data_IF_218875539982
#
_entry.id   IF_218875539982
#
_cell.length_a   1.000
_cell.length_b   1.000
_cell.length_c   1.000
_cell.angle_alpha   90.00
_cell.angle_beta   90.00
_cell.angle_gamma   90.00
#
_symmetry.space_group_name_H-M   'P 1'
#
loop_
_entity.id
_entity.type
_entity.pdbx_description
1 polymer ?
#
# COMPACT_ATOMS: atom_id res chain seq x y z
N UNK A 1 9.73 -12.54 83.00
CA UNK A 1 10.53 -11.50 81.85
C UNK A 1 9.62 -11.15 80.78
N UNK A 2 10.02 -9.98 81.30
CA UNK A 2 9.17 -9.36 79.19
C UNK A 2 10.19 -9.27 78.75
N UNK A 3 10.28 -9.75 77.22
CA UNK A 3 11.00 -10.19 76.00
C UNK A 3 10.53 -8.30 75.33
N UNK A 4 12.01 -7.60 75.57
CA UNK A 4 12.18 -5.95 74.93
C UNK A 4 12.01 -6.57 73.16
N UNK A 5 11.08 -5.93 72.59
CA UNK A 5 11.27 -6.27 71.52
C UNK A 5 11.72 -4.85 70.59
N UNK A 6 12.59 -4.78 69.61
CA UNK A 6 13.06 -3.40 69.29
C UNK A 6 12.19 -2.54 68.04
N UNK A 7 12.05 -1.28 68.18
CA UNK A 7 11.04 -1.03 66.91
C UNK A 7 11.80 -0.43 65.46
N UNK A 8 11.19 -1.00 64.68
CA UNK A 8 11.12 -1.63 63.12
C UNK A 8 11.64 -0.34 62.54
N UNK A 9 13.26 0.14 62.24
CA UNK A 9 13.67 1.15 62.20
C UNK A 9 12.49 1.52 60.05
N UNK A 10 12.24 2.80 60.08
CA UNK A 10 11.00 2.97 58.78
C UNK A 10 12.21 3.78 57.94
N UNK A 11 12.46 3.16 56.52
CA UNK A 11 13.56 3.50 55.64
C UNK A 11 12.53 4.81 54.99
N UNK A 12 13.13 5.80 54.88
CA UNK A 12 12.49 6.73 53.85
C UNK A 12 12.41 6.90 52.72
N UNK A 13 11.10 6.77 52.27
CA UNK A 13 10.74 6.93 50.48
C UNK A 13 11.11 8.25 50.43
N UNK A 14 12.31 7.20 48.77
CA UNK A 14 12.76 8.80 48.34
C UNK A 14 11.65 9.31 47.56
N UNK A 15 11.94 10.52 47.03
CA UNK A 15 10.94 10.93 45.95
C UNK A 15 11.24 10.04 44.71
N UNK A 16 10.09 9.71 44.00
CA UNK A 16 10.10 8.54 42.83
C UNK A 16 10.41 9.70 41.59
N UNK A 17 11.46 9.45 41.18
CA UNK A 17 12.54 10.06 40.27
C UNK A 17 10.87 9.84 39.10
N UNK A 18 10.53 11.12 38.68
CA UNK A 18 9.43 11.03 37.39
C UNK A 18 10.71 10.93 36.16
N UNK A 19 10.65 10.11 35.92
CA UNK A 19 11.59 9.83 34.15
C UNK A 19 11.02 10.77 33.15
N UNK A 20 11.85 11.67 32.50
CA UNK A 20 11.73 12.90 31.92
C UNK A 20 11.07 11.88 30.59
N UNK A 21 9.97 12.43 29.91
CA UNK A 21 8.99 12.22 28.49
C UNK A 21 10.19 11.76 27.54
N UNK A 22 10.11 10.75 27.46
CA UNK A 22 10.73 10.06 26.64
C UNK A 22 10.57 10.85 25.00
N UNK A 23 11.38 11.50 24.27
CA UNK A 23 11.28 11.81 23.15
C UNK A 23 11.09 10.80 22.23
N UNK A 24 10.36 11.29 21.28
CA UNK A 24 10.17 10.08 20.42
C UNK A 24 11.24 10.05 19.71
N UNK A 25 11.82 8.53 19.03
CA UNK A 25 13.06 8.67 18.17
C UNK A 25 12.90 9.31 17.09
N UNK A 26 13.40 10.31 16.44
CA UNK A 26 13.44 11.73 15.41
C UNK A 26 13.30 10.29 14.11
N UNK A 27 14.03 9.09 14.31
CA UNK A 27 13.98 8.18 12.98
C UNK A 27 12.92 7.25 12.71
N UNK A 28 11.64 7.61 13.82
CA UNK A 28 10.34 6.92 13.97
C UNK A 28 9.32 7.81 13.27
N UNK A 29 9.41 8.62 12.89
CA UNK A 29 8.60 10.06 12.42
C UNK A 29 7.89 9.11 11.38
N UNK A 30 6.59 8.86 11.26
CA UNK A 30 6.36 8.41 10.09
C UNK A 30 6.18 9.61 8.92
N UNK A 31 6.59 9.51 7.78
CA UNK A 31 6.88 10.33 6.60
C UNK A 31 5.61 11.47 6.70
N UNK A 32 5.47 12.82 6.43
CA UNK A 32 4.31 13.41 6.70
C UNK A 32 3.71 13.08 5.29
N UNK A 33 2.47 12.95 5.31
CA UNK A 33 1.08 12.88 4.31
C UNK A 33 1.61 13.43 3.19
N UNK A 34 1.89 14.41 3.06
CA UNK A 34 2.46 15.39 1.96
C UNK A 34 3.86 14.90 1.30
N UNK A 35 4.74 14.53 2.41
CA UNK A 35 5.57 13.56 1.57
C UNK A 35 5.79 12.29 1.47
N UNK A 36 4.55 11.63 1.51
CA UNK A 36 4.25 10.32 0.31
C UNK A 36 3.71 10.46 -0.36
N UNK A 37 2.75 11.74 -0.85
CA UNK A 37 1.94 12.13 -1.99
C UNK A 37 3.24 12.56 -3.07
N UNK A 38 3.83 13.28 -2.46
CA UNK A 38 4.91 13.64 -3.49
C UNK A 38 6.01 12.37 -3.73
N UNK A 39 6.39 11.77 -2.87
CA UNK A 39 7.23 10.49 -3.29
C UNK A 39 6.62 9.74 -4.34
N UNK A 40 5.31 9.27 -3.99
CA UNK A 40 4.71 8.73 -5.10
C UNK A 40 4.48 9.14 -6.40
N UNK A 41 3.88 10.56 -6.84
CA UNK A 41 4.08 11.57 -8.00
C UNK A 41 5.58 11.58 -8.50
N UNK A 42 6.74 11.18 -7.64
CA UNK A 42 7.99 11.21 -8.71
C UNK A 42 8.00 10.21 -9.02
N UNK A 43 7.82 8.68 -8.34
CA UNK A 43 7.51 7.17 -9.03
C UNK A 43 7.12 7.09 -10.01
N UNK A 44 5.53 7.65 -10.26
CA UNK A 44 4.99 7.83 -11.44
C UNK A 44 5.03 8.49 -12.42
N UNK A 45 5.69 9.50 -12.29
CA UNK A 45 6.82 10.54 -13.41
C UNK A 45 8.09 9.81 -13.63
N UNK A 46 8.78 8.91 -12.87
CA UNK A 46 9.60 8.13 -13.20
C UNK A 46 9.61 6.81 -13.99
N UNK A 47 8.19 6.75 -14.31
CA UNK A 47 7.84 5.20 -14.75
C UNK A 47 7.53 3.93 -14.30
N UNK A 48 7.57 3.76 -13.34
CA UNK A 48 7.97 3.10 -12.13
C UNK A 48 6.92 2.09 -12.85
N UNK A 49 6.98 0.69 -13.13
CA UNK A 49 5.91 0.05 -13.23
C UNK A 49 4.86 -0.32 -12.28
N UNK A 50 5.35 -0.38 -11.28
CA UNK A 50 4.92 -1.15 -10.22
C UNK A 50 5.30 -0.69 -9.13
N UNK A 51 4.42 -0.27 -7.87
CA UNK A 51 4.22 0.26 -6.83
C UNK A 51 3.53 -0.39 -5.54
N UNK A 52 3.96 -1.10 -4.82
CA UNK A 52 3.25 -1.52 -3.63
C UNK A 52 3.44 -0.19 -2.68
N UNK A 53 2.19 0.11 -2.23
CA UNK A 53 1.38 1.29 -1.20
C UNK A 53 0.29 0.23 0.08
N UNK A 54 1.40 0.79 1.32
CA UNK A 54 0.63 0.19 2.80
C UNK A 54 -0.44 1.26 3.40
N UNK A 55 -1.80 0.95 3.32
CA UNK A 55 -2.62 1.61 3.59
C UNK A 55 -3.82 1.01 3.95
N UNK A 56 -4.74 1.54 4.98
CA UNK A 56 -5.96 1.38 5.61
C UNK A 56 -6.98 2.00 4.78
N UNK A 57 -6.51 3.09 4.33
CA UNK A 57 -7.44 4.54 4.00
C UNK A 57 -7.76 4.59 2.43
N UNK A 58 -8.15 3.46 1.81
CA UNK A 58 -8.55 3.33 0.28
C UNK A 58 -9.15 4.49 -0.33
N UNK A 59 -10.25 4.93 0.50
CA UNK A 59 -10.86 6.17 -0.31
C UNK A 59 -9.75 7.24 -0.68
N UNK A 60 -9.21 7.78 0.66
CA UNK A 60 -8.47 8.75 1.33
C UNK A 60 -7.06 9.02 0.04
N UNK A 61 -6.62 7.67 -0.08
CA UNK A 61 -5.43 7.43 -1.03
C UNK A 61 -5.94 7.21 -2.21
N UNK A 62 -7.36 7.05 -2.94
CA UNK A 62 -7.97 7.09 -4.28
C UNK A 62 -7.56 8.89 -4.78
N UNK A 63 -8.77 9.41 -3.51
CA UNK A 63 -9.17 10.94 -3.68
C UNK A 63 -7.80 11.49 -4.47
N UNK A 64 -6.17 11.52 -2.89
CA UNK A 64 -5.44 12.02 -2.93
C UNK A 64 -4.59 11.91 -4.75
N UNK A 65 -4.84 10.37 -4.69
CA UNK A 65 -4.00 10.23 -6.31
C UNK A 65 -4.83 11.06 -7.54
N UNK A 66 -6.17 11.34 -7.81
CA UNK A 66 -7.03 11.79 -8.43
C UNK A 66 -6.43 12.70 -8.44
N UNK A 67 -6.25 13.65 -7.77
CA UNK A 67 -6.01 14.72 -7.34
C UNK A 67 -4.56 15.31 -8.22
N UNK A 68 -3.79 14.11 -7.38
CA UNK A 68 -2.22 14.08 -8.36
C UNK A 68 -2.40 13.65 -9.72
N UNK A 69 -2.83 13.23 -9.97
CA UNK A 69 -3.01 12.65 -11.36
C UNK A 69 -3.79 13.68 -12.14
N UNK A 70 -4.76 14.36 -11.72
CA UNK A 70 -5.60 15.39 -12.47
C UNK A 70 -6.23 15.01 -13.43
N UNK A 71 -7.02 15.27 -14.16
CA UNK A 71 -7.83 14.69 -15.87
C UNK A 71 -6.59 14.11 -16.86
N UNK A 72 -5.67 14.52 -16.66
CA UNK A 72 -4.85 14.13 -18.24
C UNK A 72 -3.97 12.77 -18.20
N UNK A 73 -4.65 11.76 -16.82
CA UNK A 73 -3.91 10.18 -17.45
C UNK A 73 -5.56 10.05 -16.23
N UNK A 74 -5.45 8.53 -17.10
CA UNK A 74 -6.75 7.41 -16.46
C UNK A 74 -6.43 6.75 -15.71
N UNK A 75 -7.41 7.20 -14.55
CA UNK A 75 -7.18 6.33 -13.04
C UNK A 75 -7.78 5.60 -13.06
N UNK A 76 -7.79 4.26 -12.79
CA UNK A 76 -8.40 2.54 -12.54
C UNK A 76 -8.49 2.07 -11.73
N UNK A 77 -9.78 1.63 -10.43
CA UNK A 77 -9.20 1.34 -9.71
C UNK A 77 -10.21 -0.59 -9.45
N UNK A 78 -9.11 -1.07 -9.22
CA UNK A 78 -9.64 -3.01 -9.13
C UNK A 78 -10.04 -3.23 -7.54
N UNK A 79 -11.38 -3.67 -7.69
CA UNK A 79 -11.41 -4.55 -6.11
C UNK A 79 -12.24 -5.84 -6.82
N UNK A 80 -12.51 -6.72 -6.01
CA UNK A 80 -12.70 -7.96 -6.06
C UNK A 80 -13.73 -7.97 -5.88
N UNK A 81 -14.66 -7.08 -5.98
CA UNK A 81 -16.23 -7.08 -5.68
C UNK A 81 -16.93 -6.53 -6.54
N UNK A 82 -16.31 -5.67 -7.23
CA UNK A 82 -16.86 -4.18 -7.78
C UNK A 82 -16.20 -4.64 -9.85
N UNK A 83 -14.83 -5.09 -9.25
CA UNK A 83 -14.04 -5.16 -10.89
C UNK A 83 -13.54 -3.90 -10.84
N UNK A 84 -13.12 -3.88 -12.32
CA UNK A 84 -12.02 -2.67 -12.76
C UNK A 84 -13.16 -1.09 -12.78
N UNK A 85 -12.74 0.11 -12.47
CA UNK A 85 -13.71 1.01 -12.33
C UNK A 85 -12.88 2.31 -12.56
N UNK A 86 -13.76 3.25 -13.59
CA UNK A 86 -12.84 4.58 -13.96
C UNK A 86 -13.08 5.34 -12.78
N UNK A 87 -12.21 5.86 -11.77
CA UNK A 87 -12.29 6.46 -10.87
C UNK A 87 -13.02 7.78 -10.72
N UNK A 88 -12.92 8.55 -12.45
CA UNK A 88 -13.63 9.50 -12.56
C UNK A 88 -14.88 8.78 -13.22
N UNK A 89 -15.97 9.69 -12.11
CA UNK A 89 -17.61 9.01 -12.52
C UNK A 89 -17.99 7.78 -12.43
N UNK A 90 -17.22 7.07 -11.44
CA UNK A 90 -17.19 5.76 -10.70
C UNK A 90 -18.13 4.54 -11.85
N UNK A 91 -17.59 4.53 -12.93
CA UNK A 91 -18.29 3.58 -14.32
C UNK A 91 -16.89 2.48 -14.14
N UNK A 92 -18.03 1.40 -14.28
CA UNK A 92 -17.23 -0.15 -14.42
C UNK A 92 -17.05 0.14 -15.87
N UNK A 93 -15.52 -0.01 -15.93
CA UNK A 93 -14.91 -0.31 -17.29
C UNK A 93 -14.62 -1.36 -17.62
N UNK A 94 -14.55 -2.74 -17.26
CA UNK A 94 -14.61 -4.12 -17.74
C UNK A 94 -15.63 -5.03 -16.80
N UNK A 95 -17.04 -5.36 -17.27
CA UNK A 95 -17.59 -6.58 -16.54
C UNK A 95 -17.19 -7.44 -16.14
N UNK A 96 -16.24 -8.20 -16.69
CA UNK A 96 -15.40 -9.62 -16.56
C UNK A 96 -14.31 -9.45 -15.78
N UNK A 97 -14.10 -8.31 -15.39
CA UNK A 97 -12.61 -8.21 -14.30
C UNK A 97 -13.54 -8.55 -12.81
N UNK A 98 -14.72 -8.52 -12.55
CA UNK A 98 -15.27 -8.68 -11.24
C UNK A 98 -14.84 -10.22 -10.67
N UNK A 99 -14.51 -10.51 -9.59
CA UNK A 99 -14.09 -11.98 -9.29
C UNK A 99 -12.62 -12.47 -9.79
N UNK A 100 -12.37 -11.86 -10.81
CA UNK A 100 -11.25 -12.23 -11.68
C UNK A 100 -10.24 -11.00 -11.78
N UNK A 101 -9.46 -10.96 -10.65
CA UNK A 101 -7.65 -10.83 -10.71
C UNK A 101 -7.01 -10.77 -12.19
N UNK A 102 -6.90 -11.74 -12.68
CA UNK A 102 -6.38 -12.15 -13.77
C UNK A 102 -6.68 -11.57 -14.49
N UNK A 103 -7.78 -11.41 -15.24
CA UNK A 103 -8.65 -10.80 -15.80
C UNK A 103 -8.28 -9.03 -15.69
N UNK A 104 -8.79 -8.46 -15.17
CA UNK A 104 -8.23 -7.43 -13.87
C UNK A 104 -6.97 -6.77 -15.06
N UNK A 105 -5.97 -7.72 -14.45
CA UNK A 105 -4.45 -7.59 -14.95
C UNK A 105 -4.13 -7.46 -16.18
N UNK A 106 -4.77 -8.76 -17.12
CA UNK A 106 -4.54 -8.59 -18.88
C UNK A 106 -4.84 -7.12 -19.17
N UNK A 107 -6.47 -6.91 -18.74
CA UNK A 107 -6.76 -5.59 -18.89
C UNK A 107 -5.97 -4.55 -18.88
N UNK A 108 -5.46 -4.15 -17.66
CA UNK A 108 -4.56 -3.27 -17.63
C UNK A 108 -3.58 -3.31 -18.28
N UNK A 109 -3.13 -4.50 -18.50
CA UNK A 109 -1.58 -4.50 -19.12
C UNK A 109 -2.11 -4.25 -20.84
N UNK A 110 -3.14 -3.37 -21.25
CA UNK A 110 -3.42 -3.14 -22.88
C UNK A 110 -4.19 -1.65 -23.07
N UNK A 111 -4.10 -1.47 -21.25
CA UNK A 111 -4.88 -0.31 -21.78
C UNK A 111 -3.80 0.97 -21.87
N UNK A 112 -4.21 2.44 -22.20
CA UNK A 112 -3.45 3.07 -23.42
C UNK A 112 -2.40 3.63 -21.86
N UNK A 113 -1.10 4.49 -23.02
CA UNK A 113 -0.08 4.64 -22.30
C UNK A 113 -0.84 5.86 -21.39
N UNK A 114 0.11 5.96 -20.33
CA UNK A 114 -0.09 7.03 -19.16
C UNK A 114 -1.23 6.33 -18.42
N UNK A 115 -2.04 5.60 -18.34
CA UNK A 115 -2.83 5.10 -17.37
C UNK A 115 -2.19 4.63 -16.18
N UNK A 116 -2.76 4.65 -15.25
CA UNK A 116 -2.89 4.20 -13.65
C UNK A 116 -4.05 3.08 -13.30
N UNK A 117 -3.36 2.30 -12.46
CA UNK A 117 -4.28 1.15 -12.13
C UNK A 117 -3.58 0.96 -10.84
N UNK A 118 -5.02 1.18 -9.66
CA UNK A 118 -4.73 0.82 -8.49
C UNK A 118 -5.62 -0.85 -8.39
N UNK A 119 -4.95 -1.78 -7.76
CA UNK A 119 -5.33 -3.39 -6.86
C UNK A 119 -5.44 -2.99 -6.46
N UNK A 120 -6.86 -3.04 -5.62
CA UNK A 120 -6.62 -3.27 -3.59
C UNK A 120 -7.01 -4.40 -3.34
N UNK A 121 -6.33 -4.66 -2.20
CA UNK A 121 -6.24 -6.13 -1.77
C UNK A 121 -6.20 -7.42 -2.39
N UNK A 122 -4.92 -7.26 -3.59
CA UNK A 122 -4.18 -7.99 -4.36
C UNK A 122 -3.53 -9.09 -3.42
N UNK A 123 -3.33 -8.70 -2.61
CA UNK A 123 -2.37 -9.63 -1.27
C UNK A 123 -2.72 -10.81 -1.27
N UNK A 124 -3.73 -11.15 -1.39
CA UNK A 124 -3.92 -13.05 -1.27
C UNK A 124 -3.66 -13.76 -2.23
N UNK A 125 -3.75 -13.06 -3.47
CA UNK A 125 -3.52 -13.96 -4.43
C UNK A 125 -2.08 -13.95 -5.06
N UNK A 126 -1.16 -13.39 -3.99
CA UNK A 126 0.40 -13.32 -4.07
C UNK A 126 0.88 -13.75 -2.75
N UNK A 127 0.33 -14.17 -1.68
CA UNK A 127 0.66 -14.63 -0.51
C UNK A 127 0.06 -16.28 -0.52
N UNK A 128 0.60 -16.82 0.34
CA UNK A 128 0.39 -18.13 0.55
C UNK A 128 0.91 -19.69 -0.13
N UNK A 129 0.06 -20.35 0.10
CA UNK A 129 0.24 -21.95 -0.46
C UNK A 129 -0.15 -21.87 -2.36
N UNK A 130 1.61 -22.52 -3.22
CA UNK A 130 0.90 -22.10 -4.56
C UNK A 130 -0.15 -22.46 -4.95
N UNK A 131 -0.80 -21.92 -5.60
CA UNK A 131 -2.12 -22.27 -6.70
C UNK A 131 -2.03 -21.95 -8.11
N UNK A 132 -2.50 -22.66 -9.22
CA UNK A 132 -2.22 -22.20 -10.91
C UNK A 132 -2.58 -20.86 -10.83
N UNK A 133 -3.50 -20.19 -10.24
CA UNK A 133 -4.35 -18.87 -9.95
C UNK A 133 -2.88 -17.77 -9.65
N UNK A 134 -2.76 -18.40 -8.19
CA UNK A 134 -1.33 -17.62 -7.81
C UNK A 134 -0.38 -17.26 -8.55
N UNK A 135 0.05 -18.71 -9.06
CA UNK A 135 1.98 -18.69 -10.03
C UNK A 135 1.07 -18.36 -11.09
N UNK A 136 0.14 -17.91 -11.76
CA UNK A 136 -0.04 -17.06 -12.89
C UNK A 136 -0.35 -15.51 -12.59
N UNK A 137 -0.77 -15.30 -11.79
CA UNK A 137 -0.94 -13.85 -10.80
C UNK A 137 0.84 -13.44 -10.88
N UNK A 138 1.90 -14.53 -10.37
CA UNK A 138 2.82 -13.44 -10.00
C UNK A 138 3.63 -13.25 -11.00
N UNK A 139 3.42 -14.84 -12.02
CA UNK A 139 3.91 -15.14 -13.44
C UNK A 139 3.68 -12.92 -14.34
N UNK A 140 2.54 -13.03 -14.53
CA UNK A 140 1.68 -11.88 -15.13
C UNK A 140 2.69 -10.72 -14.40
N UNK A 141 2.42 -10.28 -13.30
CA UNK A 141 3.17 -9.03 -12.94
C UNK A 141 4.57 -9.35 -13.09
N UNK A 142 5.25 -10.29 -13.22
CA UNK A 142 6.76 -9.95 -13.15
C UNK A 142 7.17 -10.17 -15.01
N UNK A 143 6.37 -10.56 -15.64
CA UNK A 143 6.12 -10.62 -17.48
C UNK A 143 6.09 -8.89 -17.63
N UNK A 144 4.66 -8.49 -16.68
CA UNK A 144 4.69 -6.75 -16.55
C UNK A 144 5.94 -6.08 -16.47
N UNK A 145 6.47 -5.93 -15.61
CA UNK A 145 7.38 -5.27 -15.06
C UNK A 145 8.82 -5.24 -16.09
N UNK A 146 9.01 -6.77 -16.30
CA UNK A 146 10.00 -6.97 -17.43
C UNK A 146 9.87 -6.23 -18.78
N UNK A 147 8.82 -6.58 -19.12
CA UNK A 147 8.25 -5.82 -20.47
C UNK A 147 8.32 -4.20 -20.42
N UNK A 148 7.65 -3.89 -19.16
CA UNK A 148 7.86 -2.06 -19.29
C UNK A 148 8.90 -1.39 -18.65
N UNK A 149 9.94 -2.24 -18.26
CA UNK A 149 11.59 -1.89 -18.06
C UNK A 149 12.17 -1.99 -19.23
N UNK A 150 11.77 -2.57 -20.55
CA UNK A 150 12.32 -2.92 -22.01
C UNK A 150 12.00 -1.72 -23.04
N UNK A 151 10.74 -1.73 -22.84
CA UNK A 151 9.84 -0.47 -23.75
C UNK A 151 9.70 0.52 -22.60
N UNK A 152 11.20 1.91 -23.18
CA UNK A 152 10.36 2.77 -22.70
C UNK A 152 9.14 4.22 -22.98
N UNK A 153 8.17 2.75 -23.76
CA UNK A 153 7.07 3.54 -24.03
C UNK A 153 6.03 3.22 -23.00
N UNK A 154 6.34 2.43 -21.88
CA UNK A 154 5.15 2.19 -21.06
C UNK A 154 4.88 3.24 -19.81
N UNK A 155 4.68 4.14 -20.04
CA UNK A 155 3.82 5.04 -18.74
C UNK A 155 2.85 4.78 -18.13
N UNK A 156 2.64 3.08 -18.17
CA UNK A 156 1.48 2.63 -17.38
C UNK A 156 1.99 2.16 -15.81
N UNK A 157 1.09 2.63 -14.85
CA UNK A 157 1.68 2.40 -13.47
C UNK A 157 0.90 1.52 -12.85
N UNK A 158 1.06 0.23 -12.03
CA UNK A 158 0.29 -0.58 -11.43
C UNK A 158 0.61 -0.58 -9.80
N UNK A 159 -0.19 0.05 -8.96
CA UNK A 159 -0.41 0.14 -8.10
C UNK A 159 -0.97 -0.76 -6.59
N UNK A 160 -0.09 -1.64 -6.23
CA UNK A 160 -0.74 -2.40 -5.44
C UNK A 160 -1.24 -1.99 -4.11
N UNK A 161 -2.43 -1.46 -3.47
CA UNK A 161 -2.89 -1.03 -2.86
C UNK A 161 -3.30 -2.24 -1.50
N UNK A 162 -2.52 -2.20 -0.10
CA UNK A 162 -3.51 -3.36 0.86
C UNK A 162 -2.73 -2.64 2.61
N UNK A 163 -3.67 -3.36 3.44
CA UNK A 163 -3.30 -3.07 4.55
C UNK A 163 -1.69 -3.51 5.31
N UNK A 164 -1.49 -4.90 4.55
CA UNK A 164 -0.15 -5.29 4.41
C UNK A 164 0.77 -4.81 3.31
N UNK A 165 2.06 -5.34 3.84
CA UNK A 165 3.27 -4.95 2.66
C UNK A 165 3.25 -6.64 2.11
N UNK A 166 2.48 -6.53 0.89
CA UNK A 166 2.56 -7.70 0.09
C UNK A 166 3.81 -7.52 -0.95
N UNK A 167 4.87 -8.68 -1.26
CA UNK A 167 5.55 -8.67 -2.05
C UNK A 167 5.77 -9.96 -2.43
N UNK A 168 5.41 -10.12 -4.09
CA UNK A 168 5.30 -11.19 -5.07
C UNK A 168 6.88 -12.00 -4.62
N UNK A 169 6.82 -13.44 -4.08
CA UNK A 169 8.10 -14.03 -3.79
C UNK A 169 8.36 -15.00 -5.07
#
# INVERSE_FOLDING_TARGET
PIMNTPPLRRTPTGPLSQGAPVQPDPAKRRPNRHHQIELLRTFIRACYPLISVVSWEERRFLEGLQSLLGAARPLYHWTFTRGLMAVTGDRRVEPTTVGDPIAALKFAMRSESGTVVVFSDLHPWLEGPATPEQTAMIRLLRDWYQDARRTLDTERTFILLAPVLCVPR
#
